data_IF_759713576795
#
_entry.id   IF_759713576795
#
_cell.length_a   1.000
_cell.length_b   1.000
_cell.length_c   1.000
_cell.angle_alpha   90.00
_cell.angle_beta   90.00
_cell.angle_gamma   90.00
#
_symmetry.space_group_name_H-M   'P 1'
#
loop_
_entity.id
_entity.type
_entity.pdbx_description
1 polymer ?
#
# COMPACT_ATOMS: atom_id res chain seq x y z
N UNK A 1 12.31 -23.01 -1.70
CA UNK A 1 11.84 -22.06 -1.15
C UNK A 1 12.10 -20.82 -1.07
N UNK A 2 10.57 -20.45 -1.15
CA UNK A 2 11.15 -18.62 -0.61
C UNK A 2 10.64 -18.77 0.83
N UNK A 3 11.67 -18.04 1.50
CA UNK A 3 11.66 -17.90 3.12
C UNK A 3 11.44 -17.01 3.95
N UNK A 4 11.69 -15.38 3.03
CA UNK A 4 11.18 -14.06 3.67
C UNK A 4 10.68 -13.73 2.24
N UNK A 5 9.33 -12.08 2.82
CA UNK A 5 9.34 -11.47 2.32
C UNK A 5 9.86 -10.41 1.23
N UNK A 6 11.20 -10.77 1.23
CA UNK A 6 11.83 -10.03 0.16
C UNK A 6 10.99 -9.58 -1.55
N UNK A 7 10.96 -11.18 -2.16
CA UNK A 7 9.95 -11.18 -2.90
C UNK A 7 9.37 -9.88 -3.31
N UNK A 8 8.06 -9.78 -2.57
CA UNK A 8 7.31 -8.78 -2.38
C UNK A 8 7.68 -7.07 -2.93
N UNK A 9 9.15 -7.10 -2.82
CA UNK A 9 9.84 -5.64 -3.47
C UNK A 9 10.21 -5.72 -5.14
N UNK A 10 10.22 -6.80 -5.17
CA UNK A 10 10.23 -7.22 -6.62
C UNK A 10 9.07 -7.35 -7.46
N UNK A 11 7.51 -7.56 -6.61
CA UNK A 11 6.37 -7.85 -7.11
C UNK A 11 5.48 -6.45 -6.89
N UNK A 12 5.86 -5.69 -6.45
CA UNK A 12 5.22 -4.20 -6.06
C UNK A 12 5.44 -3.73 -7.30
N UNK A 13 7.22 -3.96 -8.00
CA UNK A 13 7.11 -2.70 -9.11
C UNK A 13 6.83 -3.74 -10.69
N UNK A 14 7.27 -4.65 -10.76
CA UNK A 14 6.46 -5.68 -11.80
C UNK A 14 4.99 -6.05 -11.64
N UNK A 15 4.12 -6.14 -12.99
CA UNK A 15 3.10 -6.90 -13.24
C UNK A 15 3.09 -8.12 -12.70
N UNK A 16 2.58 -8.22 -11.49
CA UNK A 16 2.34 -9.81 -9.99
C UNK A 16 1.03 -10.21 -10.54
N UNK A 17 1.75 -11.53 -10.81
CA UNK A 17 0.57 -12.45 -10.77
C UNK A 17 -0.11 -12.92 -9.33
N UNK A 18 -1.47 -12.96 -9.00
CA UNK A 18 -2.29 -13.31 -7.90
C UNK A 18 -1.34 -14.52 -7.47
N UNK A 19 -1.11 -15.82 -8.05
CA UNK A 19 -0.31 -16.66 -7.65
C UNK A 19 0.93 -16.08 -6.81
N UNK A 20 1.72 -15.57 -7.63
CA UNK A 20 3.02 -15.11 -6.99
C UNK A 20 2.81 -14.25 -5.33
N UNK A 21 1.56 -13.56 -5.79
CA UNK A 21 1.37 -13.26 -4.10
C UNK A 21 1.18 -13.40 -2.68
N UNK A 22 0.01 -14.93 -3.22
CA UNK A 22 -0.36 -16.16 -2.01
C UNK A 22 0.16 -16.44 -1.49
N UNK A 23 1.34 -16.76 -1.48
CA UNK A 23 2.04 -17.60 -0.45
C UNK A 23 2.72 -16.25 0.66
N UNK A 24 2.32 -14.82 0.43
CA UNK A 24 2.46 -13.92 1.09
C UNK A 24 1.23 -13.86 2.01
N UNK A 25 0.10 -14.53 1.56
CA UNK A 25 -1.24 -14.09 2.05
C UNK A 25 -1.62 -15.29 2.87
N UNK A 26 -0.59 -16.29 2.63
CA UNK A 26 -0.74 -17.35 4.12
C UNK A 26 -0.62 -17.10 5.70
N UNK A 27 -0.92 -18.35 6.05
CA UNK A 27 -0.46 -17.82 7.75
C UNK A 27 0.83 -18.25 8.12
N UNK A 28 2.29 -18.78 6.94
CA UNK A 28 3.24 -18.50 7.44
C UNK A 28 3.62 -17.14 7.02
N UNK A 29 3.37 -16.49 6.46
CA UNK A 29 4.03 -14.62 6.27
C UNK A 29 3.23 -13.92 6.63
N UNK A 30 1.56 -14.15 7.06
CA UNK A 30 0.42 -13.09 7.65
C UNK A 30 0.33 -12.72 9.08
N UNK A 31 0.50 -12.15 9.68
CA UNK A 31 -0.55 -12.12 11.11
C UNK A 31 -1.11 -10.94 11.51
N UNK A 32 -1.52 -10.36 12.74
CA UNK A 32 -2.44 -9.58 13.32
C UNK A 32 -2.08 -8.21 12.38
N UNK A 33 -0.88 -7.67 12.55
CA UNK A 33 -0.52 -6.42 12.09
C UNK A 33 0.31 -6.69 10.76
N UNK A 34 0.02 -7.16 9.87
CA UNK A 34 0.71 -7.47 8.06
C UNK A 34 1.49 -8.42 8.44
N UNK A 35 2.66 -8.28 7.35
CA UNK A 35 3.57 -9.40 6.92
C UNK A 35 4.75 -9.58 7.73
N UNK A 36 4.90 -10.55 8.15
CA UNK A 36 6.29 -11.30 8.73
C UNK A 36 7.59 -10.86 7.80
N UNK A 37 8.54 -10.65 7.99
CA UNK A 37 10.01 -10.55 7.57
C UNK A 37 10.07 -11.92 7.13
N UNK A 38 9.93 -12.95 7.60
CA UNK A 38 9.94 -14.83 7.41
C UNK A 38 8.90 -15.53 7.73
N UNK A 39 9.07 -16.38 7.09
CA UNK A 39 7.92 -17.89 6.69
C UNK A 39 8.37 -18.01 8.44
N UNK A 40 7.04 -18.15 9.06
CA UNK A 40 6.72 -19.04 10.51
C UNK A 40 7.27 -20.48 10.39
N UNK A 41 6.99 -20.94 9.20
CA UNK A 41 7.72 -22.60 9.01
C UNK A 41 9.03 -22.87 9.06
N UNK A 42 10.01 -21.85 8.83
CA UNK A 42 11.36 -21.79 8.77
C UNK A 42 11.92 -22.02 9.99
N UNK A 43 13.13 -22.43 10.31
CA UNK A 43 13.30 -23.23 11.96
C UNK A 43 14.29 -21.73 12.23
N UNK A 44 14.69 -20.91 11.50
CA UNK A 44 15.45 -19.69 11.66
C UNK A 44 13.97 -18.92 11.89
N UNK A 45 12.88 -19.09 11.84
CA UNK A 45 11.51 -17.91 12.45
C UNK A 45 12.18 -17.63 14.06
N UNK A 46 11.93 -16.32 14.75
CA UNK A 46 11.83 -15.98 15.77
C UNK A 46 10.83 -14.99 15.73
N UNK A 47 9.68 -14.89 16.33
CA UNK A 47 8.80 -14.24 16.57
C UNK A 47 8.86 -12.51 17.45
N UNK A 48 10.28 -12.87 17.92
CA UNK A 48 10.71 -11.42 18.61
C UNK A 48 12.13 -10.60 17.54
N UNK A 49 12.67 -11.59 16.79
CA UNK A 49 13.49 -11.44 16.45
C UNK A 49 13.51 -10.22 14.93
N UNK A 50 14.71 -9.32 15.24
CA UNK A 50 13.66 -7.81 14.05
C UNK A 50 13.78 -8.24 12.79
N UNK A 51 14.89 -9.41 12.02
CA UNK A 51 14.56 -9.18 10.96
C UNK A 51 14.72 -11.30 10.58
N UNK A 52 14.55 -11.97 11.94
CA UNK A 52 14.28 -13.22 11.77
C UNK A 52 12.54 -13.63 11.73
N UNK A 53 11.95 -12.49 12.46
CA UNK A 53 9.87 -13.26 12.17
C UNK A 53 9.73 -11.68 13.21
N UNK A 54 10.10 -10.60 13.26
CA UNK A 54 9.20 -9.29 13.32
C UNK A 54 8.06 -9.11 12.06
N UNK A 55 6.76 -8.55 11.97
CA UNK A 55 5.87 -7.99 11.11
C UNK A 55 6.90 -6.47 10.93
N UNK A 56 6.59 -6.04 9.79
CA UNK A 56 6.95 -4.95 9.19
C UNK A 56 6.34 -4.18 8.69
N UNK A 57 5.99 -2.47 8.95
CA UNK A 57 4.99 -1.68 8.33
C UNK A 57 5.46 -1.37 6.74
N UNK A 58 6.69 -1.81 6.52
CA UNK A 58 7.47 -1.52 5.08
C UNK A 58 6.87 -2.87 4.50
N UNK A 59 6.87 -3.71 5.01
CA UNK A 59 6.97 -5.33 4.38
C UNK A 59 5.16 -5.36 4.22
N UNK A 60 4.54 -4.90 5.05
CA UNK A 60 2.80 -4.86 4.63
C UNK A 60 2.36 -4.03 3.82
N UNK A 61 3.07 -2.27 3.47
CA UNK A 61 3.38 -1.75 2.25
C UNK A 61 3.69 -2.24 0.93
N UNK A 62 4.41 -3.00 1.14
CA UNK A 62 5.32 -3.69 -0.35
C UNK A 62 3.87 -4.54 -0.78
N UNK A 63 3.21 -5.26 0.27
CA UNK A 63 2.07 -6.26 -0.26
C UNK A 63 1.13 -5.48 -0.52
N UNK A 64 0.23 -4.57 0.14
CA UNK A 64 -0.36 -3.74 -0.42
C UNK A 64 -0.07 -3.44 -1.84
N UNK A 65 1.09 -2.79 -2.24
CA UNK A 65 1.27 -2.29 -3.49
C UNK A 65 1.13 -3.22 -4.32
N UNK A 66 1.62 -4.61 -3.82
CA UNK A 66 1.76 -6.11 -5.08
C UNK A 66 0.45 -6.33 -5.34
N UNK A 67 -0.36 -6.34 -4.14
CA UNK A 67 -1.67 -6.99 -4.54
C UNK A 67 -2.77 -5.43 -5.82
N UNK A 68 -2.22 -4.29 -5.80
CA UNK A 68 -2.72 -3.12 -6.53
C UNK A 68 -2.06 -3.95 -7.68
N UNK A 69 -0.83 -4.25 -7.83
CA UNK A 69 -0.22 -4.15 -8.64
C UNK A 69 -0.42 -6.07 -9.94
N UNK A 70 -1.37 -6.89 -8.77
CA UNK A 70 -2.17 -7.90 -9.69
C UNK A 70 -3.60 -7.25 -10.03
N UNK A 71 -3.97 -6.52 -9.65
CA UNK A 71 -5.43 -5.77 -10.26
C UNK A 71 -6.35 -6.33 -8.79
N UNK A 72 -5.86 -6.97 -7.74
CA UNK A 72 -6.59 -7.41 -6.35
C UNK A 72 -6.81 -6.24 -5.56
N UNK A 73 -7.51 -5.29 -6.20
CA UNK A 73 -7.82 -4.17 -5.02
C UNK A 73 -8.03 -4.36 -3.49
N UNK A 74 -9.78 -5.16 -3.55
CA UNK A 74 -10.15 -5.74 -2.31
C UNK A 74 -8.92 -6.45 -1.44
N UNK A 75 -7.79 -6.76 -1.63
CA UNK A 75 -6.41 -7.50 -1.07
C UNK A 75 -5.56 -6.57 -0.87
N UNK A 76 -5.63 -5.22 -1.82
CA UNK A 76 -4.98 -4.33 -1.47
C UNK A 76 -5.07 -3.15 -0.40
N UNK A 77 -6.15 -2.95 -0.19
CA UNK A 77 -7.06 -2.35 0.79
C UNK A 77 -6.87 -3.05 2.13
N UNK A 78 -7.38 -4.43 2.11
CA UNK A 78 -6.73 -4.95 3.39
C UNK A 78 -5.85 -4.94 3.94
N UNK A 79 -4.98 -4.92 2.79
CA UNK A 79 -3.26 -4.49 3.92
C UNK A 79 -2.76 -2.86 4.24
N UNK A 80 -3.54 -2.01 3.28
CA UNK A 80 -3.58 -0.57 3.81
C UNK A 80 -4.16 -0.39 5.19
N UNK A 81 -5.19 -0.74 5.09
CA UNK A 81 -6.27 -1.00 6.58
C UNK A 81 -5.46 -1.59 7.27
N UNK A 82 -4.75 -2.56 8.11
CA UNK A 82 -3.88 -3.77 8.50
C UNK A 82 -2.65 -1.93 8.86
N UNK A 83 -2.09 -1.70 7.93
CA UNK A 83 -0.97 -0.33 7.99
C UNK A 83 -1.59 0.93 8.57
N UNK A 84 -2.72 1.05 8.43
CA UNK A 84 -3.66 2.50 9.10
C UNK A 84 -4.13 2.24 10.37
N UNK A 85 -4.61 0.80 10.74
CA UNK A 85 -4.88 0.26 11.95
C UNK A 85 -4.36 0.93 13.18
N UNK A 86 -2.69 1.02 13.08
CA UNK A 86 -1.94 1.47 14.40
C UNK A 86 -1.99 3.33 14.33
N UNK A 87 -2.52 4.01 13.54
CA UNK A 87 -2.85 5.28 13.80
C UNK A 87 -3.31 5.84 15.35
N UNK A 88 -4.29 4.85 15.22
CA UNK A 88 -5.15 4.76 16.54
C UNK A 88 -4.31 4.13 17.88
N UNK A 89 -3.18 3.31 17.55
CA UNK A 89 -2.44 2.85 18.77
C UNK A 89 -1.12 3.20 18.71
N UNK A 90 -0.48 2.19 20.32
CA UNK A 90 0.92 2.47 20.29
C UNK A 90 1.62 4.24 20.63
N UNK A 91 1.73 4.85 19.05
CA UNK A 91 1.86 6.28 19.33
C UNK A 91 0.76 6.55 18.27
N UNK A 92 -0.26 7.85 18.91
CA UNK A 92 -1.21 8.00 18.40
C UNK A 92 -0.51 9.35 16.80
N UNK A 93 -1.33 8.88 15.44
CA UNK A 93 -0.89 9.79 14.88
C UNK A 93 0.35 9.30 13.75
N UNK A 94 1.46 8.07 14.57
CA UNK A 94 2.15 7.05 14.50
C UNK A 94 1.48 5.77 13.46
N UNK A 95 3.14 5.56 12.71
CA UNK A 95 2.79 4.10 12.16
C UNK A 95 4.15 3.47 12.63
N UNK A 96 4.08 2.47 13.62
CA UNK A 96 4.89 1.71 13.95
C UNK A 96 5.96 0.67 13.24
N UNK A 97 6.79 0.44 13.64
CA UNK A 97 7.88 0.29 12.92
C UNK A 97 7.68 -1.34 12.66
N UNK A 98 7.48 -2.34 13.21
CA UNK A 98 7.66 -3.45 13.69
C UNK A 98 7.06 -3.90 15.22
N UNK A 99 6.31 -5.21 14.60
CA UNK A 99 5.32 -6.00 15.63
C UNK A 99 5.89 -7.14 15.80
N UNK A 100 5.92 -8.12 17.08
CA UNK A 100 5.90 -9.43 17.11
C UNK A 100 4.60 -10.22 16.38
N UNK A 101 4.67 -11.24 16.54
CA UNK A 101 3.23 -12.42 16.19
C UNK A 101 2.21 -11.74 16.90
N UNK A 102 2.07 -11.43 18.06
CA UNK A 102 0.97 -11.00 18.64
C UNK A 102 0.44 -9.30 18.86
N UNK A 103 1.25 -8.95 17.69
CA UNK A 103 0.91 -7.24 17.13
C UNK A 103 1.42 -6.70 18.48
N UNK A 104 2.59 -6.89 19.73
CA UNK A 104 3.16 -6.00 20.43
C UNK A 104 4.32 -5.65 19.37
N UNK A 105 4.14 -4.19 19.91
CA UNK A 105 5.27 -3.12 18.96
C UNK A 105 6.76 -3.38 19.63
N UNK A 106 7.44 -3.37 18.60
CA UNK A 106 9.26 -3.87 19.25
C UNK A 106 10.01 -2.93 18.58
N UNK A 107 10.02 -1.98 17.38
CA UNK A 107 10.97 -0.74 17.03
C UNK A 107 10.00 0.02 17.53
N UNK A 108 10.44 1.82 16.69
CA UNK A 108 9.91 2.65 17.12
C UNK A 108 8.66 2.82 16.50
N UNK A 109 7.89 3.47 17.62
CA UNK A 109 6.32 3.44 17.56
C UNK A 109 6.04 4.71 16.28
N UNK A 110 6.95 5.21 15.59
CA UNK A 110 6.67 6.28 14.25
C UNK A 110 7.99 6.27 13.85
N UNK A 111 7.63 5.57 12.16
CA UNK A 111 8.98 5.17 11.62
C UNK A 111 7.79 5.76 10.05
N UNK A 112 8.82 6.44 9.28
CA UNK A 112 8.61 7.22 8.36
C UNK A 112 8.43 6.23 6.92
N UNK A 113 8.79 4.96 6.86
CA UNK A 113 8.72 4.28 5.82
C UNK A 113 7.05 3.54 5.68
N UNK A 114 6.65 3.30 7.13
CA UNK A 114 4.99 3.27 7.44
C UNK A 114 4.47 4.33 6.73
N UNK A 115 4.43 5.29 7.02
CA UNK A 115 3.65 6.75 6.40
C UNK A 115 3.92 7.01 5.04
N UNK A 116 5.30 6.83 4.90
CA UNK A 116 5.28 7.06 2.99
C UNK A 116 4.74 5.86 2.38
N UNK A 117 4.51 4.78 3.04
CA UNK A 117 4.11 3.87 2.19
C UNK A 117 2.13 3.95 1.73
N UNK A 118 1.61 5.09 3.09
CA UNK A 118 0.40 5.34 3.14
C UNK A 118 0.25 6.07 1.76
N UNK A 119 0.96 6.73 1.50
CA UNK A 119 0.91 8.45 0.63
C UNK A 119 0.96 6.97 -0.61
N UNK A 120 2.15 6.39 -0.55
CA UNK A 120 2.62 6.08 -1.93
C UNK A 120 1.35 4.97 -2.79
N UNK A 121 0.41 3.96 -1.75
CA UNK A 121 -0.22 3.24 -2.14
C UNK A 121 -1.41 3.92 -2.68
N UNK A 122 -1.92 4.85 -1.75
CA UNK A 122 -3.09 5.57 -2.53
C UNK A 122 -2.83 6.22 -3.60
N UNK A 123 -1.91 7.06 -3.83
CA UNK A 123 -1.46 8.30 -5.35
C UNK A 123 -1.17 6.85 -6.23
N UNK A 124 0.04 6.11 -5.81
CA UNK A 124 0.88 5.15 -7.03
C UNK A 124 -0.02 4.21 -7.60
N UNK A 125 -0.60 3.47 -6.62
CA UNK A 125 -1.33 2.20 -6.90
C UNK A 125 -2.91 2.13 -7.17
N UNK A 126 -3.30 2.33 -5.69
CA UNK A 126 -4.88 2.60 -5.98
C UNK A 126 -5.36 3.49 -7.07
N UNK A 127 -4.87 4.92 -6.90
CA UNK A 127 -5.00 5.57 -7.98
C UNK A 127 -4.64 6.02 -9.01
N UNK A 128 -3.40 5.12 -9.12
CA UNK A 128 -2.42 5.04 -10.00
C UNK A 128 -2.22 6.08 -10.74
N UNK A 129 -1.73 7.30 -9.91
CA UNK A 129 -1.27 8.51 -10.26
C UNK A 129 0.01 8.48 -10.72
N UNK A 130 0.05 9.14 -12.61
CA UNK A 130 1.48 9.29 -13.09
C UNK A 130 1.57 10.64 -13.68
N UNK A 131 2.29 11.63 -13.10
CA UNK A 131 2.92 13.12 -13.36
C UNK A 131 3.71 13.16 -14.64
N UNK A 132 3.44 13.90 -15.58
CA UNK A 132 4.07 14.33 -16.65
C UNK A 132 3.69 16.50 -16.80
N UNK A 133 4.62 16.80 -15.70
CA UNK A 133 4.49 18.40 -16.07
C UNK A 133 4.84 18.98 -17.04
N UNK A 134 6.02 18.58 -17.59
CA UNK A 134 6.49 19.33 -19.26
C UNK A 134 5.02 19.36 -19.71
N UNK A 135 4.11 18.66 -20.32
CA UNK A 135 2.96 18.14 -20.90
C UNK A 135 1.04 18.74 -20.06
N UNK A 136 1.79 19.14 -18.83
CA UNK A 136 0.43 19.19 -17.59
C UNK A 136 -0.49 18.35 -17.55
N UNK A 137 0.14 16.69 -17.67
CA UNK A 137 -0.71 15.83 -17.70
C UNK A 137 -0.62 14.76 -16.77
N UNK A 138 -1.83 14.37 -16.55
CA UNK A 138 -1.91 13.32 -14.97
C UNK A 138 -2.19 11.97 -15.73
N UNK A 139 -1.65 10.80 -15.72
CA UNK A 139 -2.43 9.44 -15.82
C UNK A 139 -3.16 8.87 -15.18
N UNK A 140 -3.67 8.28 -15.16
CA UNK A 140 -4.64 7.66 -13.77
C UNK A 140 -5.01 6.39 -14.36
N UNK A 141 -5.01 5.37 -13.48
CA UNK A 141 -5.29 3.95 -13.19
C UNK A 141 -6.15 3.52 -11.82
N UNK A 142 -7.25 3.93 -11.85
CA UNK A 142 -7.80 3.99 -9.94
C UNK A 142 -8.25 2.51 -10.17
N UNK A 143 -8.08 1.99 -9.21
CA UNK A 143 -8.33 0.62 -8.92
C UNK A 143 -9.39 0.66 -7.58
N UNK A 144 -10.72 1.41 -7.10
CA UNK A 144 -10.98 1.67 -6.08
C UNK A 144 -12.02 0.33 -5.70
N UNK A 145 -11.85 0.31 -4.62
CA UNK A 145 -12.10 -1.10 -3.56
C UNK A 145 -13.60 -0.81 -3.68
N UNK A 146 -14.65 -1.54 -3.74
CA UNK A 146 -16.25 -1.52 -4.09
C UNK A 146 -16.60 -0.64 -2.65
N UNK A 147 -15.79 -0.63 -1.19
CA UNK A 147 -16.31 -0.03 0.05
C UNK A 147 -16.11 1.21 -0.31
N UNK A 148 -14.97 2.19 -1.39
CA UNK A 148 -14.25 3.60 -1.79
C UNK A 148 -15.62 3.87 -2.94
N UNK A 149 -16.25 5.21 -3.01
CA UNK A 149 -16.99 5.41 -3.73
C UNK A 149 -16.19 6.84 -4.37
N UNK A 150 -15.60 7.61 -3.39
CA UNK A 150 -14.96 9.14 -3.56
C UNK A 150 -13.70 8.86 -2.75
N UNK A 151 -12.90 9.74 -3.54
CA UNK A 151 -11.10 10.37 -3.20
C UNK A 151 -10.84 11.34 -3.44
N UNK A 152 -10.48 12.34 -2.59
CA UNK A 152 -9.85 13.72 -3.26
C UNK A 152 -9.00 13.67 -2.69
N UNK A 153 -8.16 14.35 -3.69
CA UNK A 153 -6.27 14.19 -3.57
C UNK A 153 -5.79 15.84 -3.63
N UNK A 154 -5.29 16.70 -3.03
CA UNK A 154 -4.57 18.18 -3.34
C UNK A 154 -2.99 17.37 -4.18
N UNK A 155 -2.58 17.87 -5.67
CA UNK A 155 -1.51 17.16 -6.35
C UNK A 155 -1.00 18.63 -6.45
N UNK A 156 0.39 18.11 -7.04
CA UNK A 156 0.78 19.26 -7.39
C UNK A 156 1.85 18.92 -8.75
N UNK A 157 1.59 19.93 -9.70
CA UNK A 157 2.28 19.51 -11.13
C UNK A 157 2.66 20.99 -11.39
N UNK A 158 4.55 20.80 -11.49
CA UNK A 158 5.09 21.30 -11.62
C UNK A 158 4.96 22.76 -10.23
N UNK A 159 4.40 23.80 -10.99
CA UNK A 159 4.30 25.54 -9.89
C UNK A 159 2.42 25.35 -9.66
N UNK A 160 1.50 24.56 -10.25
CA UNK A 160 0.45 24.38 -9.83
C UNK A 160 0.02 23.27 -8.76
N UNK A 161 -0.88 24.09 -7.93
CA UNK A 161 -2.04 23.22 -7.35
C UNK A 161 -3.66 22.64 -7.68
N UNK A 162 -3.79 22.14 -7.68
CA UNK A 162 -4.50 21.37 -8.02
C UNK A 162 -5.93 20.60 -7.46
N UNK A 163 -6.92 20.40 -6.98
CA UNK A 163 -8.07 19.21 -6.66
C UNK A 163 -8.47 17.78 -7.47
N UNK A 164 -7.52 16.55 -7.52
CA UNK A 164 -8.19 15.74 -8.25
C UNK A 164 -9.49 15.08 -7.51
N UNK A 165 -10.57 14.68 -7.85
CA UNK A 165 -11.98 13.95 -7.80
C UNK A 165 -12.04 12.80 -8.18
N UNK A 166 -11.44 11.59 -7.83
CA UNK A 166 -12.03 10.38 -8.29
C UNK A 166 -12.98 9.80 -7.83
N UNK A 167 -14.46 9.55 -8.47
CA UNK A 167 -15.52 8.94 -7.66
C UNK A 167 -16.03 7.94 -8.72
N UNK A 168 -16.92 6.62 -7.96
CA UNK A 168 -17.66 5.46 -8.57
C UNK A 168 -18.84 6.17 -8.86
N UNK A 169 -19.38 6.09 -9.65
CA UNK A 169 -21.25 6.13 -9.49
C UNK A 169 -21.67 5.17 -10.68
N UNK A 170 -22.74 4.78 -10.25
CA UNK A 170 -23.42 3.53 -11.14
C UNK A 170 -22.36 2.19 -11.68
N UNK A 171 -21.33 1.87 -11.22
CA UNK A 171 -20.36 1.11 -11.50
C UNK A 171 -19.27 1.90 -12.21
N UNK A 172 -19.08 2.95 -12.81
CA UNK A 172 -18.44 4.04 -13.38
C UNK A 172 -17.43 4.57 -12.74
N UNK A 173 -16.36 4.37 -12.72
CA UNK A 173 -15.34 5.35 -12.19
C UNK A 173 -14.83 6.26 -13.00
N UNK A 174 -14.94 7.26 -12.85
CA UNK A 174 -14.09 8.98 -13.36
C UNK A 174 -13.79 9.77 -12.64
N UNK A 175 -12.57 10.97 -13.40
CA UNK A 175 -11.86 11.44 -13.09
C UNK A 175 -12.42 12.87 -12.82
N UNK A 176 -12.02 14.19 -12.49
CA UNK A 176 -12.37 15.76 -12.46
C UNK A 176 -10.87 16.20 -11.63
N UNK A 177 -10.51 17.38 -12.35
CA UNK A 177 -9.62 18.36 -11.95
C UNK A 177 -10.25 19.99 -11.43
N UNK A 178 -9.75 20.66 -10.74
CA UNK A 178 -10.35 21.71 -10.29
C UNK A 178 -9.55 22.72 -11.23
N UNK A 179 -8.49 22.17 -11.88
CA UNK A 179 -7.84 23.18 -12.81
C UNK A 179 -8.05 22.55 -14.45
N UNK A 180 -8.86 23.47 -15.26
CA UNK A 180 -9.26 22.94 -16.67
C UNK A 180 -7.53 22.94 -17.47
N UNK A 181 -6.57 23.56 -17.05
CA UNK A 181 -5.38 23.56 -18.05
C UNK A 181 -5.41 21.70 -17.91
N UNK A 182 -5.40 21.38 -16.91
CA UNK A 182 -4.53 20.08 -16.83
C UNK A 182 -5.70 18.89 -17.41
N UNK A 183 -4.63 17.77 -18.04
CA UNK A 183 -5.30 17.10 -18.70
C UNK A 183 -5.56 15.67 -18.09
N UNK A 184 -6.44 14.94 -17.61
CA UNK A 184 -6.62 13.80 -17.47
C UNK A 184 -6.25 12.88 -18.20
N UNK A 185 -5.79 11.01 -18.39
CA UNK A 185 -5.88 10.46 -19.20
C UNK A 185 -5.80 8.78 -17.94
N UNK A 186 -6.83 8.09 -18.83
CA UNK A 186 -6.63 6.90 -18.19
C UNK A 186 -5.83 5.77 -18.89
N UNK A 187 -5.46 4.77 -17.88
CA UNK A 187 -4.50 3.79 -18.76
C UNK A 187 -4.44 2.57 -18.02
#
# INVERSE_FOLDING_TARGET
LIKTCNPLVYLMQKKASAKEIELFESKEFNCVKGILTRSSNEKSFNSEGYHTGLCWSLCTGWMSCAEFKAERKEKGIEYLEKLISDLNSDCIGGIGECWNFNGKLKGCGMQLWGHAFVIKIVDEFLLGIKLNAFEKKVFLKPQLPEKINLIKRKIRLGENWFNLTVERKKGIISAKTSNKKIKLEFY
#
